data_IF_496939905182
#
_entry.id   IF_496939905182
#
_cell.length_a   1.000
_cell.length_b   1.000
_cell.length_c   1.000
_cell.angle_alpha   90.00
_cell.angle_beta   90.00
_cell.angle_gamma   90.00
#
_symmetry.space_group_name_H-M   'P 1'
#
loop_
_entity.id
_entity.type
_entity.pdbx_description
1 polymer ?
#
# COMPACT_ATOMS: atom_id res chain seq x y z
N UNK A 1 9.42 11.98 18.35
CA UNK A 1 8.98 13.43 17.45
C UNK A 1 7.64 12.15 17.87
N UNK A 2 6.67 12.57 17.33
CA UNK A 2 5.49 12.34 17.10
C UNK A 2 4.98 13.18 15.68
N UNK A 3 4.42 12.35 14.63
CA UNK A 3 4.28 13.31 13.31
C UNK A 3 2.69 12.79 13.13
N UNK A 4 1.92 14.18 12.86
CA UNK A 4 0.47 14.14 12.57
C UNK A 4 0.55 14.45 11.60
N UNK A 5 -0.62 13.68 10.78
CA UNK A 5 -1.23 13.58 9.36
C UNK A 5 -2.27 13.12 9.64
N UNK A 6 -3.20 14.04 8.52
CA UNK A 6 -4.90 14.06 8.29
C UNK A 6 -4.79 12.20 7.96
N UNK A 7 -6.02 12.02 7.49
CA UNK A 7 -6.91 11.39 7.19
C UNK A 7 -6.20 10.86 5.38
N UNK A 8 -6.18 12.24 4.78
CA UNK A 8 -5.74 12.40 3.05
C UNK A 8 -4.31 12.15 2.86
N UNK A 9 -4.01 12.72 3.38
CA UNK A 9 -2.09 12.91 3.68
C UNK A 9 -1.67 11.13 3.97
N UNK A 10 -2.29 10.36 5.42
CA UNK A 10 -1.77 9.43 5.10
C UNK A 10 -2.56 8.00 3.60
N UNK A 11 -3.62 8.88 3.67
CA UNK A 11 -4.07 7.99 1.93
C UNK A 11 -3.21 8.22 0.96
N UNK A 12 -2.63 9.44 0.84
CA UNK A 12 -2.04 10.05 -0.09
C UNK A 12 -0.73 9.55 -0.13
N UNK A 13 -0.13 9.11 1.07
CA UNK A 13 1.27 8.48 1.27
C UNK A 13 1.35 7.16 0.53
N UNK A 14 0.18 6.46 1.18
CA UNK A 14 -0.10 5.09 1.16
C UNK A 14 -0.15 4.93 -0.75
N UNK A 15 -0.86 5.71 -1.14
CA UNK A 15 -1.42 5.53 -2.89
C UNK A 15 -0.22 5.45 -3.60
N UNK A 16 0.97 6.52 -2.99
CA UNK A 16 2.17 6.84 -3.28
C UNK A 16 3.10 5.34 -3.32
N UNK A 17 3.17 4.89 -2.13
CA UNK A 17 3.70 3.80 -1.85
C UNK A 17 3.03 2.63 -2.88
N UNK A 18 1.84 2.22 -2.93
CA UNK A 18 1.13 1.46 -3.65
C UNK A 18 1.77 2.00 -5.11
N UNK A 19 1.55 2.88 -5.56
CA UNK A 19 2.01 3.53 -7.18
C UNK A 19 3.83 2.96 -7.86
N UNK A 20 4.36 3.22 -6.58
CA UNK A 20 5.92 3.84 -6.98
C UNK A 20 6.19 1.58 -6.61
N UNK A 21 5.70 1.17 -5.86
CA UNK A 21 6.05 -0.50 -6.01
C UNK A 21 5.24 -0.79 -7.42
N UNK A 22 4.02 -0.65 -8.05
CA UNK A 22 4.00 -1.22 -9.09
C UNK A 22 4.97 -0.66 -10.17
N UNK A 23 5.37 0.14 -10.36
CA UNK A 23 6.64 0.59 -11.01
C UNK A 23 7.98 -0.08 -10.91
N UNK A 24 8.75 -0.80 -9.87
CA UNK A 24 9.31 -1.22 -9.35
C UNK A 24 9.10 -2.52 -10.01
N UNK A 25 7.40 -3.12 -9.68
CA UNK A 25 6.98 -5.02 -10.14
C UNK A 25 7.24 -4.52 -12.10
N UNK A 26 6.93 -3.84 -12.18
CA UNK A 26 6.62 -3.50 -13.78
C UNK A 26 7.93 -3.42 -14.57
N UNK A 27 9.13 -3.72 -13.64
CA UNK A 27 10.43 -3.56 -14.31
C UNK A 27 10.75 -4.65 -14.81
N UNK A 28 11.69 -4.68 -15.73
CA UNK A 28 12.41 -5.86 -16.23
C UNK A 28 13.27 -6.53 -15.41
N UNK A 29 14.00 -5.56 -14.83
CA UNK A 29 15.86 -5.56 -13.48
C UNK A 29 14.68 -6.43 -12.22
N UNK A 30 13.68 -6.20 -11.80
CA UNK A 30 13.13 -6.41 -10.78
C UNK A 30 12.52 -7.61 -10.53
N UNK A 31 11.88 -8.02 -11.77
CA UNK A 31 11.76 -9.42 -12.04
C UNK A 31 12.24 -10.32 -12.64
N UNK A 32 13.50 -9.54 -13.03
CA UNK A 32 14.84 -10.95 -12.95
C UNK A 32 15.19 -10.63 -11.51
N UNK A 33 15.66 -10.27 -10.79
CA UNK A 33 15.96 -10.23 -9.04
C UNK A 33 14.81 -11.27 -8.49
N UNK A 34 13.25 -11.18 -8.78
CA UNK A 34 12.53 -12.12 -8.09
C UNK A 34 12.20 -13.01 -8.57
N UNK A 35 12.49 -13.29 -9.79
CA UNK A 35 13.00 -15.28 -10.42
C UNK A 35 13.87 -15.90 -10.06
N UNK A 36 14.97 -15.09 -9.52
CA UNK A 36 15.54 -15.65 -8.86
C UNK A 36 15.67 -17.04 -7.90
N UNK A 37 16.32 -18.12 -8.11
CA UNK A 37 16.26 -19.04 -7.02
C UNK A 37 16.59 -19.00 -5.52
N UNK A 38 17.78 -17.88 -5.35
CA UNK A 38 17.82 -17.51 -4.22
C UNK A 38 17.00 -16.05 -3.61
N UNK A 39 16.10 -15.86 -4.07
CA UNK A 39 15.07 -14.76 -4.09
C UNK A 39 14.13 -15.41 -2.80
N UNK A 40 13.85 -14.81 -1.85
CA UNK A 40 13.22 -15.40 -0.48
C UNK A 40 13.01 -14.26 0.31
N UNK A 41 11.69 -14.47 0.91
CA UNK A 41 11.27 -13.19 2.12
C UNK A 41 11.09 -14.13 3.40
N UNK A 42 11.07 -13.24 4.67
CA UNK A 42 11.09 -14.10 5.58
C UNK A 42 9.73 -14.56 5.80
N UNK A 43 8.38 -14.14 5.38
CA UNK A 43 7.19 -14.00 5.33
C UNK A 43 6.44 -14.36 4.00
N UNK A 44 7.79 -15.07 3.01
CA UNK A 44 6.58 -15.12 1.58
C UNK A 44 6.02 -14.08 0.96
N UNK A 45 6.17 -12.85 1.23
CA UNK A 45 5.84 -11.66 0.81
C UNK A 45 6.54 -10.90 -0.46
N UNK A 46 6.06 -11.11 -1.65
CA UNK A 46 6.27 -10.66 -2.82
C UNK A 46 6.02 -9.17 -3.61
N UNK A 47 6.74 -8.32 -4.22
CA UNK A 47 6.14 -6.91 -4.46
C UNK A 47 4.27 -6.93 -4.99
N UNK A 48 4.20 -7.91 -5.52
CA UNK A 48 2.39 -7.53 -6.00
C UNK A 48 1.29 -7.69 -4.60
N UNK A 49 2.40 -8.63 -3.30
CA UNK A 49 1.36 -9.00 -2.03
C UNK A 49 1.24 -7.61 -1.63
N UNK A 50 2.47 -6.92 -1.49
CA UNK A 50 2.85 -5.90 -0.95
C UNK A 50 1.75 -4.19 -1.76
N UNK A 51 1.74 -4.65 -3.37
CA UNK A 51 0.89 -3.69 -3.74
C UNK A 51 -0.51 -4.02 -3.33
N UNK A 52 -1.06 -5.22 -3.11
CA UNK A 52 -2.33 -5.76 -2.77
C UNK A 52 -2.66 -5.12 -1.30
N UNK A 53 -2.38 -5.28 -0.46
CA UNK A 53 -2.25 -5.16 0.76
C UNK A 53 -2.25 -3.37 1.24
N UNK A 54 -1.62 -3.10 0.55
CA UNK A 54 -1.59 -1.24 0.27
C UNK A 54 -2.61 -0.74 0.16
N UNK A 55 -2.93 -1.27 -0.84
CA UNK A 55 -4.65 -1.70 -1.65
C UNK A 55 -6.24 -1.70 -0.48
N UNK A 56 -5.91 -2.86 0.02
CA UNK A 56 -6.85 -3.35 1.10
C UNK A 56 -6.56 -2.19 2.28
N UNK A 57 -5.30 -1.56 2.82
CA UNK A 57 -5.50 -0.71 3.89
C UNK A 57 -6.10 0.27 3.42
N UNK A 58 -5.76 0.67 2.10
CA UNK A 58 -6.55 2.13 1.51
C UNK A 58 -8.32 1.99 1.73
N UNK A 59 -8.72 0.77 0.65
CA UNK A 59 -9.73 1.10 1.23
C UNK A 59 -10.63 0.82 2.25
N UNK A 60 -9.69 0.48 3.42
CA UNK A 60 -10.37 0.03 4.62
C UNK A 60 -10.46 1.77 5.26
N UNK A 61 -9.08 2.74 5.18
CA UNK A 61 -9.32 4.04 5.38
C UNK A 61 -10.27 4.60 4.57
N UNK A 62 -10.64 4.24 3.53
CA UNK A 62 -11.59 4.93 2.63
C UNK A 62 -13.42 4.28 3.64
N UNK A 63 -13.41 3.33 3.82
CA UNK A 63 -14.68 3.11 4.57
C UNK A 63 -14.75 3.49 5.79
N UNK A 64 -13.90 4.01 7.11
CA UNK A 64 -13.78 4.17 7.85
C UNK A 64 -14.02 5.78 8.14
N UNK A 65 -13.62 6.50 7.10
CA UNK A 65 -13.67 7.86 6.58
C UNK A 65 -15.50 8.25 6.17
N UNK A 66 -16.16 7.45 5.58
CA UNK A 66 -17.26 7.40 5.17
C UNK A 66 -18.19 6.93 6.03
N UNK A 67 -17.91 5.82 6.88
CA UNK A 67 -19.14 5.99 8.50
C UNK A 67 -19.18 6.91 9.45
N UNK A 68 -17.71 7.60 9.49
CA UNK A 68 -17.41 8.86 10.30
C UNK A 68 -18.36 9.83 9.75
N UNK A 69 -18.21 10.12 8.20
CA UNK A 69 -18.86 11.72 7.92
C UNK A 69 -20.21 10.98 7.98
N UNK A 70 -21.00 9.96 7.48
CA UNK A 70 -22.31 9.66 7.50
C UNK A 70 -22.97 9.63 9.39
N UNK A 71 -21.99 9.25 10.48
CA UNK A 71 -22.48 9.19 11.82
C UNK A 71 -22.45 10.69 12.05
N UNK A 72 -22.10 11.62 11.72
CA UNK A 72 -21.72 12.96 11.99
C UNK A 72 -22.81 14.34 10.73
N UNK A 73 -23.30 13.64 9.82
CA UNK A 73 -24.80 14.09 9.98
C UNK A 73 -25.68 13.50 9.69
N UNK A 74 -26.22 12.62 11.37
CA UNK A 74 -27.02 12.69 11.66
C UNK A 74 -27.12 12.95 13.29
#
# INVERSE_FOLDING_TARGET
MEIILTTAEIRAILQGCQQTLRVVGSSKDYRLIQSSPYFSTTNDVYINDAVNVLGEVIEAIDEVEQITQHKRCK
#
